data_IF_372876240650
#
_entry.id   IF_372876240650
#
_cell.length_a   1.000
_cell.length_b   1.000
_cell.length_c   1.000
_cell.angle_alpha   90.00
_cell.angle_beta   90.00
_cell.angle_gamma   90.00
#
_symmetry.space_group_name_H-M   'P 1'
#
loop_
_entity.id
_entity.type
_entity.pdbx_description
1 polymer ?
#
# COMPACT_ATOMS: atom_id res chain seq x y z
N UNK A 1 27.06 -44.20 1.09
CA UNK A 1 26.09 -42.64 0.73
C UNK A 1 24.54 -43.03 0.65
N UNK A 2 23.68 -43.98 0.78
CA UNK A 2 22.10 -43.84 1.13
C UNK A 2 22.24 -42.84 2.67
N UNK A 3 22.84 -43.91 3.63
CA UNK A 3 22.93 -42.71 4.96
C UNK A 3 23.58 -41.85 4.73
N UNK A 4 24.37 -41.34 4.27
CA UNK A 4 24.78 -40.00 3.78
C UNK A 4 23.96 -38.39 3.55
N UNK A 5 23.38 -39.34 2.65
CA UNK A 5 21.97 -38.82 2.12
C UNK A 5 21.25 -37.88 3.08
N UNK A 6 20.47 -39.42 3.69
CA UNK A 6 19.53 -39.16 4.27
C UNK A 6 20.09 -38.24 6.08
N UNK A 7 21.13 -38.31 6.36
CA UNK A 7 21.35 -37.24 7.33
C UNK A 7 21.53 -36.05 6.73
N UNK A 8 22.47 -35.78 5.29
CA UNK A 8 22.19 -34.50 5.17
C UNK A 8 20.63 -33.99 5.10
N UNK A 9 19.67 -34.94 4.84
CA UNK A 9 18.27 -34.44 4.20
C UNK A 9 17.14 -33.94 5.57
N UNK A 10 17.80 -34.99 6.24
CA UNK A 10 17.56 -34.80 8.12
C UNK A 10 17.97 -33.48 8.90
N UNK A 11 19.40 -33.04 8.48
CA UNK A 11 19.96 -31.99 9.10
C UNK A 11 19.22 -30.39 8.42
N UNK A 12 19.39 -30.44 6.92
CA UNK A 12 18.47 -29.31 6.16
C UNK A 12 16.94 -29.01 6.57
N UNK A 13 16.21 -30.36 7.05
CA UNK A 13 14.78 -30.12 7.63
C UNK A 13 14.54 -29.91 9.00
N UNK A 14 16.28 -29.83 9.70
CA UNK A 14 16.05 -29.79 11.41
C UNK A 14 16.37 -27.89 11.41
N UNK A 15 17.20 -27.76 10.34
CA UNK A 15 17.26 -26.22 10.49
C UNK A 15 17.05 -25.69 8.93
N UNK A 16 15.81 -25.81 8.80
CA UNK A 16 14.64 -25.23 8.02
C UNK A 16 13.54 -24.82 9.23
N UNK A 17 14.16 -23.31 9.89
CA UNK A 17 12.94 -22.45 9.96
C UNK A 17 12.23 -22.30 9.08
N UNK A 18 11.23 -23.34 8.88
CA UNK A 18 10.23 -22.95 8.27
C UNK A 18 9.46 -21.71 8.07
N UNK A 19 9.96 -20.87 6.69
CA UNK A 19 9.72 -19.71 6.33
C UNK A 19 8.16 -19.54 6.13
N UNK A 20 7.42 -19.35 6.98
CA UNK A 20 5.94 -19.24 7.16
C UNK A 20 5.40 -17.80 5.94
N UNK A 21 4.79 -18.46 4.76
CA UNK A 21 4.65 -16.91 3.83
C UNK A 21 3.70 -15.88 4.92
N UNK A 22 3.28 -16.22 5.99
CA UNK A 22 2.94 -14.92 7.17
C UNK A 22 4.02 -14.02 7.54
N UNK A 23 5.31 -14.59 7.39
CA UNK A 23 6.34 -14.17 7.57
C UNK A 23 6.79 -12.87 6.97
N UNK A 24 6.22 -12.80 5.89
CA UNK A 24 6.44 -11.56 4.82
C UNK A 24 5.76 -10.32 5.63
N UNK A 25 4.78 -10.81 6.67
CA UNK A 25 4.13 -9.35 7.01
C UNK A 25 4.87 -8.79 8.60
N UNK A 26 5.27 -9.90 8.89
CA UNK A 26 6.30 -9.32 9.93
C UNK A 26 7.69 -8.79 9.27
N UNK A 27 8.15 -9.40 8.47
CA UNK A 27 9.36 -8.81 7.21
C UNK A 27 9.21 -7.14 7.22
N UNK A 28 7.94 -7.05 6.65
CA UNK A 28 6.89 -5.57 5.99
C UNK A 28 7.28 -4.65 6.99
N UNK A 29 6.87 -5.07 8.24
CA UNK A 29 6.58 -3.76 9.43
C UNK A 29 8.26 -4.05 10.36
N UNK A 30 9.25 -4.52 9.88
CA UNK A 30 10.44 -5.01 10.52
C UNK A 30 11.48 -3.70 10.21
N UNK A 31 11.64 -2.78 11.79
CA UNK A 31 12.25 -1.53 11.50
C UNK A 31 13.59 -1.58 10.80
N UNK A 32 14.15 -2.57 11.65
CA UNK A 32 16.20 -3.29 11.44
C UNK A 32 16.07 -3.61 9.83
N UNK A 33 15.24 -3.57 8.81
CA UNK A 33 15.14 -3.99 7.27
C UNK A 33 14.58 -2.43 6.87
N UNK A 34 15.81 -2.31 5.80
CA UNK A 34 15.27 -1.10 4.75
C UNK A 34 14.42 -1.50 3.62
N UNK A 35 13.87 -0.78 2.87
CA UNK A 35 12.52 -0.80 1.93
C UNK A 35 13.68 -1.72 0.96
N UNK A 36 14.42 -2.04 0.59
CA UNK A 36 15.54 -2.45 -0.27
C UNK A 36 15.58 -3.63 0.11
N UNK A 37 15.95 -3.73 1.32
CA UNK A 37 16.42 -5.61 2.04
C UNK A 37 15.02 -6.39 1.81
N UNK A 38 13.65 -5.36 2.42
CA UNK A 38 12.17 -5.68 2.58
C UNK A 38 11.90 -6.31 0.80
N UNK A 39 12.08 -5.60 0.22
CA UNK A 39 11.74 -5.83 -1.18
C UNK A 39 12.65 -7.12 -1.96
N UNK A 40 13.90 -7.36 -1.23
CA UNK A 40 14.45 -8.65 -1.84
C UNK A 40 14.15 -10.37 -1.33
N UNK A 41 13.29 -9.89 0.12
CA UNK A 41 12.87 -11.02 0.66
C UNK A 41 11.27 -10.97 0.85
N UNK A 42 10.71 -10.17 0.06
CA UNK A 42 9.20 -10.50 -0.49
C UNK A 42 9.66 -11.16 -1.70
N UNK A 43 10.36 -10.80 -3.07
CA UNK A 43 11.01 -11.79 -3.79
C UNK A 43 11.55 -12.98 -3.65
N UNK A 44 11.75 -13.80 -2.87
CA UNK A 44 12.28 -14.62 -2.64
C UNK A 44 11.22 -15.56 -1.30
N UNK A 45 10.27 -14.95 -0.48
CA UNK A 45 9.00 -15.41 -0.70
C UNK A 45 8.08 -15.90 -1.85
N UNK A 46 8.35 -15.38 -2.52
CA UNK A 46 6.95 -15.45 -3.54
C UNK A 46 7.68 -16.30 -5.01
N UNK A 47 8.70 -15.81 -5.03
CA UNK A 47 9.34 -16.48 -6.00
C UNK A 47 9.89 -17.92 -6.03
N UNK A 48 10.70 -18.04 -4.49
CA UNK A 48 11.31 -19.51 -4.43
C UNK A 48 10.52 -20.32 -3.31
N UNK A 49 10.00 -19.27 -2.67
CA UNK A 49 9.21 -20.40 -1.71
C UNK A 49 7.56 -20.80 -1.93
N UNK A 50 6.68 -19.77 -2.90
CA UNK A 50 5.68 -20.07 -3.64
C UNK A 50 4.36 -19.42 -2.82
N UNK A 51 5.34 -18.09 -1.71
CA UNK A 51 3.95 -17.64 -1.21
C UNK A 51 2.65 -16.88 -2.52
N UNK A 52 1.82 -16.75 -1.98
CA UNK A 52 0.72 -15.60 -2.51
C UNK A 52 1.04 -14.30 -2.35
N UNK A 53 1.14 -13.68 -3.00
CA UNK A 53 1.45 -11.91 -3.31
C UNK A 53 0.22 -11.64 -2.58
N UNK A 54 -0.92 -12.30 -2.57
CA UNK A 54 -2.50 -11.70 -2.21
C UNK A 54 -2.60 -11.67 -0.51
N UNK A 55 -1.68 -13.02 -0.23
CA UNK A 55 -1.68 -13.19 1.18
C UNK A 55 -2.24 -12.22 2.12
N UNK A 56 -3.06 -12.43 2.72
CA UNK A 56 -3.67 -11.42 3.99
C UNK A 56 -3.66 -11.86 5.31
N UNK A 57 -4.32 -11.23 6.23
CA UNK A 57 -4.60 -11.30 7.47
C UNK A 57 -6.17 -10.96 7.54
N UNK A 58 -6.82 -11.50 8.33
CA UNK A 58 -7.78 -11.59 8.88
C UNK A 58 -8.17 -10.63 10.23
N UNK A 59 -8.39 -9.50 10.12
CA UNK A 59 -8.72 -8.62 11.04
C UNK A 59 -10.18 -9.21 12.32
N UNK A 60 -10.04 -10.11 13.36
CA UNK A 60 -10.74 -9.99 13.88
C UNK A 60 -12.25 -8.90 14.19
N UNK A 61 -13.23 -8.80 14.32
CA UNK A 61 -14.41 -8.21 14.00
C UNK A 61 -14.01 -7.28 13.17
N UNK A 62 -13.80 -7.17 12.13
CA UNK A 62 -13.47 -6.36 10.74
C UNK A 62 -13.63 -7.83 9.31
N UNK A 63 -14.79 -6.84 8.62
CA UNK A 63 -15.04 -7.48 7.03
C UNK A 63 -14.10 -7.97 6.49
N UNK A 64 -12.80 -7.52 6.40
CA UNK A 64 -12.13 -6.90 5.37
C UNK A 64 -10.17 -7.96 5.28
N UNK A 65 -10.42 -8.62 4.73
CA UNK A 65 -8.24 -8.56 5.03
C UNK A 65 -7.41 -8.16 4.81
N UNK A 66 -6.50 -7.45 5.63
CA UNK A 66 -5.72 -6.58 5.31
C UNK A 66 -3.84 -7.57 4.56
N UNK A 67 -3.83 -6.69 3.65
CA UNK A 67 -3.45 -7.11 2.60
C UNK A 67 -1.52 -6.71 2.39
N UNK A 68 -0.74 -7.64 1.96
CA UNK A 68 0.66 -6.98 2.12
C UNK A 68 0.59 -5.65 1.37
N UNK A 69 0.20 -5.29 0.61
CA UNK A 69 -0.08 -4.41 0.15
C UNK A 69 -0.22 -2.95 1.17
N UNK A 70 -1.31 -2.84 1.93
CA UNK A 70 -1.29 -2.30 3.54
C UNK A 70 -0.52 -2.24 4.18
N UNK A 71 0.55 -2.67 4.20
CA UNK A 71 1.55 -3.53 5.33
C UNK A 71 2.78 -2.48 4.84
N UNK A 72 2.79 -2.43 3.36
CA UNK A 72 3.95 -2.01 2.80
C UNK A 72 3.73 -0.37 3.11
N UNK A 73 2.60 -0.31 2.66
CA UNK A 73 2.31 1.05 2.78
C UNK A 73 2.14 1.96 4.03
N UNK A 74 1.33 1.26 4.84
CA UNK A 74 1.58 1.30 6.17
C UNK A 74 3.04 1.73 6.63
N UNK A 75 3.96 0.55 6.46
CA UNK A 75 5.32 0.93 6.83
C UNK A 75 6.54 1.69 5.71
N UNK A 76 5.67 2.76 5.26
CA UNK A 76 6.84 3.83 3.97
C UNK A 76 7.54 2.98 3.39
N UNK A 77 7.23 1.95 2.99
CA UNK A 77 8.27 1.06 2.15
C UNK A 77 7.60 0.68 0.70
N UNK A 78 7.70 2.12 -0.17
CA UNK A 78 7.23 1.71 -1.29
C UNK A 78 8.38 0.85 -2.49
N UNK A 79 9.02 0.68 -2.31
CA UNK A 79 9.98 -0.64 -3.14
C UNK A 79 9.33 -1.71 -2.81
N UNK A 80 8.83 -2.08 -1.84
CA UNK A 80 8.06 -3.06 -1.63
C UNK A 80 6.68 -3.25 -2.47
N UNK A 81 6.09 -1.88 -2.01
CA UNK A 81 4.70 -2.53 -2.69
C UNK A 81 5.22 -2.20 -4.07
N UNK A 82 6.53 -1.50 -5.33
CA UNK A 82 6.34 -2.08 -6.43
C UNK A 82 7.06 -3.11 -6.53
N UNK A 83 7.54 -4.28 -5.69
CA UNK A 83 8.16 -5.50 -5.65
C UNK A 83 6.29 -6.46 -5.52
N UNK A 84 5.32 -6.02 -4.47
CA UNK A 84 4.36 -6.79 -4.29
C UNK A 84 3.75 -6.88 -6.33
N UNK A 85 3.32 -5.29 -6.42
CA UNK A 85 2.83 -5.28 -7.66
C UNK A 85 2.76 -5.83 -8.77
N UNK A 86 4.81 -6.02 -8.99
CA UNK A 86 5.23 -6.50 -9.77
C UNK A 86 5.05 -8.84 -9.88
N UNK A 87 4.67 -8.63 -8.21
CA UNK A 87 4.47 -9.96 -8.18
C UNK A 87 3.24 -10.36 -8.40
N UNK A 88 2.35 -9.35 -8.89
CA UNK A 88 0.98 -9.64 -8.79
C UNK A 88 0.09 -9.32 -7.54
N UNK A 89 0.19 -9.05 -6.60
CA UNK A 89 -0.86 -8.24 -5.74
C UNK A 89 -1.44 -7.31 -6.06
N UNK A 90 -3.11 -7.60 -5.59
CA UNK A 90 -3.54 -7.27 -5.98
C UNK A 90 -4.27 -5.82 -5.28
N UNK A 91 -3.94 -3.74 -5.69
CA UNK A 91 -4.42 -3.55 -4.78
C UNK A 91 -6.46 -3.02 -4.20
N UNK A 92 -6.31 -2.57 -2.83
CA UNK A 92 -8.13 -2.82 -2.71
C UNK A 92 -8.39 -1.78 -2.26
N UNK A 93 -9.96 -1.76 -2.06
CA UNK A 93 -10.73 -0.83 -1.24
C UNK A 93 -10.02 -0.08 0.19
N UNK A 94 -9.54 -0.71 0.79
CA UNK A 94 -8.89 -0.32 2.17
C UNK A 94 -7.52 0.14 1.90
N UNK A 95 -6.81 0.14 0.87
CA UNK A 95 -5.46 0.91 0.45
C UNK A 95 -5.60 2.39 0.37
N UNK A 96 -6.78 2.38 -0.45
CA UNK A 96 -7.47 3.73 -0.90
C UNK A 96 -7.80 4.62 0.26
N UNK A 97 -8.82 3.74 1.18
CA UNK A 97 -9.18 4.14 2.45
C UNK A 97 -8.02 4.77 3.14
N UNK A 98 -6.85 3.96 3.11
CA UNK A 98 -5.43 4.50 4.06
C UNK A 98 -5.33 5.69 3.33
N UNK A 99 -4.93 5.63 2.06
CA UNK A 99 -4.17 6.94 1.01
C UNK A 99 -5.83 8.50 1.07
N UNK A 100 -7.08 8.08 1.76
CA UNK A 100 -7.64 9.02 1.88
C UNK A 100 -8.09 9.45 3.24
N UNK A 101 -6.89 8.86 4.00
CA UNK A 101 -7.21 9.27 5.77
C UNK A 101 -5.96 10.08 5.61
N UNK A 102 -4.81 9.49 4.93
CA UNK A 102 -3.44 10.59 5.13
C UNK A 102 -3.59 11.87 4.68
N UNK A 103 -4.72 12.05 3.80
CA UNK A 103 -4.78 13.79 3.81
C UNK A 103 -5.56 14.55 4.78
N UNK A 104 -6.46 13.80 5.49
CA UNK A 104 -6.82 14.41 6.94
C UNK A 104 -5.96 14.45 7.88
N UNK A 105 -5.02 13.16 8.12
CA UNK A 105 -3.83 13.44 8.86
C UNK A 105 -2.72 14.49 8.97
N UNK A 106 -2.67 14.48 7.73
CA UNK A 106 -1.52 15.15 7.07
C UNK A 106 -2.05 17.21 6.99
N UNK A 107 -3.52 16.98 6.94
CA UNK A 107 -3.41 18.56 7.11
C UNK A 107 -3.90 18.80 9.14
N UNK A 108 -4.12 17.87 9.97
CA UNK A 108 -4.50 17.68 11.29
C UNK A 108 -3.01 17.98 12.19
N UNK A 109 -1.95 17.49 10.87
CA UNK A 109 -0.46 17.58 11.56
C UNK A 109 0.06 18.84 11.19
N UNK A 110 -0.66 19.42 10.48
CA UNK A 110 -0.03 20.76 10.06
C UNK A 110 -1.16 22.03 10.55
N UNK A 111 -1.19 21.63 11.73
CA UNK A 111 -2.77 23.03 12.35
C UNK A 111 -3.60 23.18 11.70
N UNK A 112 -3.92 22.86 10.76
CA UNK A 112 -4.70 23.06 9.98
C UNK A 112 -5.98 21.96 9.83
N UNK A 113 -7.04 22.31 10.35
CA UNK A 113 -8.35 21.26 10.71
C UNK A 113 -9.45 21.21 9.37
N UNK A 114 -10.38 20.36 9.32
CA UNK A 114 -11.71 20.57 8.46
C UNK A 114 -12.46 21.23 9.37
N UNK A 115 -12.69 21.97 9.31
CA UNK A 115 -13.98 22.53 10.34
C UNK A 115 -15.32 21.86 10.03
N UNK A 116 -15.76 21.09 10.61
CA UNK A 116 -17.22 20.31 10.57
C UNK A 116 -17.08 20.37 8.70
N UNK A 117 -18.23 20.91 7.77
CA UNK A 117 -17.94 20.51 6.31
C UNK A 117 -17.47 21.79 5.76
N UNK A 118 -16.84 22.21 6.31
CA UNK A 118 -16.24 23.84 5.47
C UNK A 118 -14.82 23.57 5.54
N UNK A 119 -13.73 24.61 4.92
CA UNK A 119 -12.29 24.23 4.97
C UNK A 119 -12.25 25.71 5.71
N UNK A 120 -11.70 25.84 6.43
CA UNK A 120 -10.97 26.97 7.08
C UNK A 120 -10.27 27.53 6.14
N UNK A 121 -10.10 29.26 6.38
CA UNK A 121 -9.62 29.95 5.42
C UNK A 121 -7.98 29.33 5.61
N UNK A 122 -7.41 29.44 6.21
CA UNK A 122 -5.79 28.85 6.99
C UNK A 122 -5.64 27.27 5.89
N UNK A 123 -6.40 26.64 6.05
CA UNK A 123 -6.72 25.44 4.80
C UNK A 123 -6.38 26.17 3.79
N UNK A 124 -7.29 26.43 3.35
CA UNK A 124 -7.26 26.95 1.40
C UNK A 124 -5.84 27.76 1.49
N UNK A 125 -5.00 28.48 2.37
CA UNK A 125 -4.13 28.52 1.79
C UNK A 125 -3.26 27.71 2.00
N UNK A 126 -2.97 27.37 2.83
CA UNK A 126 -2.17 25.75 3.16
C UNK A 126 -2.52 24.99 2.06
N UNK A 127 -3.33 24.75 1.45
CA UNK A 127 -3.64 24.11 0.38
C UNK A 127 -2.46 24.60 -1.15
N UNK A 128 -2.64 25.82 -1.19
CA UNK A 128 -1.23 26.49 -2.12
C UNK A 128 0.30 26.68 -1.89
N UNK A 129 0.42 25.95 -0.13
CA UNK A 129 2.12 25.86 -0.38
C UNK A 129 2.43 24.76 -1.02
N UNK A 130 4.01 24.65 -0.83
CA UNK A 130 4.86 23.57 -1.44
C UNK A 130 4.92 22.35 -0.64
N UNK A 131 4.64 22.68 0.37
CA UNK A 131 4.68 21.52 1.08
C UNK A 131 3.39 20.27 1.18
N UNK A 132 1.97 21.28 0.43
CA UNK A 132 1.01 20.24 0.35
C UNK A 132 1.44 19.70 -1.40
N UNK A 133 1.34 20.42 -1.76
CA UNK A 133 1.98 20.18 -3.64
C UNK A 133 2.61 18.89 -3.94
N UNK A 134 3.84 18.75 -2.90
CA UNK A 134 5.25 17.92 -2.91
C UNK A 134 4.24 16.16 -1.74
N UNK A 135 3.19 17.14 -1.21
CA UNK A 135 2.68 15.36 -0.30
C UNK A 135 1.61 14.59 -1.31
N UNK A 136 0.90 16.36 -1.99
CA UNK A 136 0.00 15.33 -2.95
C UNK A 136 0.32 14.55 -4.39
N UNK A 137 1.53 14.95 -4.67
CA UNK A 137 2.47 14.71 -6.06
C UNK A 137 2.60 13.37 -5.97
N UNK A 138 3.35 13.01 -4.75
CA UNK A 138 3.86 11.99 -3.85
C UNK A 138 2.48 10.64 -4.41
N UNK A 139 1.44 11.07 -3.01
CA UNK A 139 0.27 10.14 -3.15
C UNK A 139 -0.22 10.23 -4.20
N UNK A 140 -0.40 10.82 -5.64
CA UNK A 140 -1.28 10.59 -6.75
C UNK A 140 0.05 9.97 -7.68
N UNK A 141 0.99 9.75 -7.60
CA UNK A 141 2.67 9.05 -8.01
C UNK A 141 1.82 7.46 -7.22
N UNK A 142 1.65 7.33 -6.15
CA UNK A 142 1.31 5.87 -5.59
C UNK A 142 0.06 5.57 -6.42
N UNK A 143 -1.05 6.38 -6.24
CA UNK A 143 -2.61 6.16 -6.83
C UNK A 143 -2.42 5.75 -8.17
N UNK A 144 -1.71 6.65 -9.20
CA UNK A 144 -1.58 6.20 -10.49
C UNK A 144 -1.22 4.32 -10.51
N UNK A 145 0.06 4.11 -9.88
CA UNK A 145 0.58 2.96 -9.78
C UNK A 145 -0.71 1.77 -10.02
N UNK A 146 -1.46 2.74 -8.82
CA UNK A 146 -2.29 1.23 -8.22
C UNK A 146 -3.37 1.33 -8.97
N UNK A 147 -4.04 2.09 -9.66
CA UNK A 147 -4.93 2.34 -10.93
C UNK A 147 -4.23 1.10 -12.06
N UNK A 148 -3.05 1.36 -12.21
CA UNK A 148 -2.40 0.67 -13.61
C UNK A 148 -2.17 -0.84 -13.41
N UNK A 149 -2.50 -1.29 -11.82
CA UNK A 149 -2.04 -2.49 -11.18
C UNK A 149 -3.55 -3.10 -10.56
N UNK A 150 -4.99 -2.49 -11.55
CA UNK A 150 -6.35 -3.30 -11.17
C UNK A 150 -7.13 -2.22 -10.29
N UNK A 151 -6.57 -1.35 -8.87
CA UNK A 151 -7.06 -0.82 -8.30
C UNK A 151 -8.80 0.33 -8.76
N UNK A 152 -10.19 -0.47 -8.52
CA UNK A 152 -10.98 0.13 -9.29
C UNK A 152 -11.13 1.73 -8.28
N UNK A 153 -10.85 2.41 -9.53
CA UNK A 153 -11.10 3.66 -9.41
C UNK A 153 -12.41 4.55 -8.52
N UNK A 154 -13.48 3.63 -8.01
CA UNK A 154 -14.68 4.26 -6.95
C UNK A 154 -13.83 4.02 -5.87
N UNK A 155 -12.81 2.60 -5.36
CA UNK A 155 -12.79 3.05 -4.21
C UNK A 155 -12.19 4.12 -3.68
N UNK A 156 -11.81 5.25 -4.23
CA UNK A 156 -11.07 6.49 -3.99
C UNK A 156 -12.09 7.60 -3.30
N UNK A 157 -13.33 7.12 -3.19
CA UNK A 157 -14.64 7.76 -2.78
C UNK A 157 -14.10 8.49 -1.17
N UNK A 158 -13.33 8.68 -0.43
CA UNK A 158 -13.46 9.25 0.53
C UNK A 158 -12.31 10.76 0.30
N UNK A 159 -11.03 10.00 -0.03
CA UNK A 159 -10.36 10.78 -1.27
C UNK A 159 -10.91 11.99 -1.70
N UNK A 160 -11.71 11.75 -2.52
CA UNK A 160 -12.53 12.33 -3.62
C UNK A 160 -13.12 13.25 -2.44
N UNK A 161 -14.52 13.27 -1.63
CA UNK A 161 -14.90 13.84 -0.87
C UNK A 161 -13.28 14.87 -0.05
N UNK A 162 -12.76 14.29 0.62
CA UNK A 162 -11.37 15.04 0.98
C UNK A 162 -11.17 16.43 0.08
N UNK A 163 -10.82 15.96 -0.80
CA UNK A 163 -10.52 17.14 -1.99
C UNK A 163 -11.39 18.02 -2.68
N UNK A 164 -12.87 17.66 -2.48
CA UNK A 164 -14.01 18.51 -2.67
C UNK A 164 -14.16 19.47 -1.49
N UNK A 165 -14.09 19.10 -0.45
CA UNK A 165 -13.96 19.97 0.71
C UNK A 165 -13.36 21.30 0.29
N UNK A 166 -11.78 20.62 -0.05
CA UNK A 166 -10.93 22.25 -0.12
C UNK A 166 -10.31 22.53 -1.93
N UNK A 167 -11.40 22.03 -2.65
CA UNK A 167 -11.59 22.71 -3.64
C UNK A 167 -10.35 22.21 -4.86
N UNK A 168 -9.73 21.16 -4.27
CA UNK A 168 -8.66 20.05 -5.28
C UNK A 168 -8.76 18.84 -5.94
N UNK A 169 -10.27 18.57 -6.36
CA UNK A 169 -10.56 17.47 -6.54
C UNK A 169 -9.96 17.28 -7.69
N UNK A 170 -9.56 17.99 -9.06
CA UNK A 170 -9.89 18.04 -10.19
C UNK A 170 -8.59 16.81 -10.92
N UNK A 171 -7.27 17.58 -10.34
CA UNK A 171 -6.59 16.14 -10.57
C UNK A 171 -7.02 14.96 -10.30
N UNK A 172 -7.34 14.25 -9.05
CA UNK A 172 -8.13 12.99 -8.94
C UNK A 172 -8.84 12.98 -9.88
N UNK A 173 -10.18 13.58 -10.22
CA UNK A 173 -11.09 13.19 -11.14
C UNK A 173 -10.75 12.73 -12.60
N UNK A 174 -9.28 13.16 -13.16
CA UNK A 174 -8.60 13.37 -13.98
C UNK A 174 -8.18 12.21 -14.31
N UNK A 175 -7.05 11.30 -12.87
CA UNK A 175 -6.71 10.21 -12.76
C UNK A 175 -7.58 8.92 -12.66
N UNK A 176 -8.58 9.55 -11.98
CA UNK A 176 -9.60 8.43 -11.90
C UNK A 176 -10.57 8.01 -13.18
N UNK A 177 -10.85 9.10 -13.76
CA UNK A 177 -11.34 8.61 -15.22
C UNK A 177 -10.73 8.31 -15.90
N UNK A 178 -9.18 8.37 -16.16
CA UNK A 178 -8.14 7.69 -16.88
C UNK A 178 -8.04 6.14 -16.48
N UNK A 179 -8.13 5.89 -15.36
CA UNK A 179 -7.68 4.49 -14.81
C UNK A 179 -9.29 3.82 -14.94
N UNK A 180 -10.57 4.05 -15.38
CA UNK A 180 -11.89 3.94 -15.37
C UNK A 180 -11.53 3.22 -16.97
N UNK A 181 -11.14 4.29 -17.55
CA UNK A 181 -11.08 3.95 -19.30
C UNK A 181 -10.10 2.61 -19.33
N UNK A 182 -8.85 2.32 -18.48
CA UNK A 182 -8.32 1.15 -18.92
C UNK A 182 -8.77 -0.25 -18.27
N UNK A 183 -9.27 0.15 -17.36
CA UNK A 183 -10.40 -1.29 -16.32
C UNK A 183 -11.27 -1.79 -17.67
N UNK A 184 -12.27 -0.66 -18.68
CA UNK A 184 -13.28 -1.35 -19.68
C UNK A 184 -12.11 -1.82 -20.34
N UNK A 185 -11.09 -1.58 -20.74
CA UNK A 185 -10.49 -2.16 -21.97
C UNK A 185 -9.69 -3.44 -22.29
N UNK A 186 -9.55 -4.01 -20.89
CA UNK A 186 -9.39 -5.39 -20.04
C UNK A 186 -10.47 -6.65 -20.20
#
# INVERSE_FOLDING_TARGET
MKHLIMIIFLITSLYSYEANCTDMFGLIFNKNLSDVETAKYIKYYIDDLGCDANAGIDLPNLTMKASLLEFAYSANKPKSIDKLLEKGAVPNAWLAGSIGLDFLLFFEENGVKLEGQSPSPELLEFIKTPKYNEFKEEKFKLIKKLLDHGQDPKDYILLQKVLTLVNDEKDLENLLKDGAKKELAQ
#
